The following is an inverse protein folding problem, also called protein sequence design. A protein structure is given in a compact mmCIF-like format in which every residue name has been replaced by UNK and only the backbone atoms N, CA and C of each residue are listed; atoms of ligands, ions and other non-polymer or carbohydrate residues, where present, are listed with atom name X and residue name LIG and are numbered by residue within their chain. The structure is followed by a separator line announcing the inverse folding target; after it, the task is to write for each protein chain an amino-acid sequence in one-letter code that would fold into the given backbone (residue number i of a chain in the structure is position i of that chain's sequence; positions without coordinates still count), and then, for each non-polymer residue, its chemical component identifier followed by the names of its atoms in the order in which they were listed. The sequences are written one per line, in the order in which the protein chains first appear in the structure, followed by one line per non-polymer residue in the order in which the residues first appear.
data_IF_284774020701
#
_entry.id   IF_284774020701
#
_cell.length_a   1.000
_cell.length_b   1.000
_cell.length_c   1.000
_cell.angle_alpha   90.00
_cell.angle_beta   90.00
_cell.angle_gamma   90.00
#
_symmetry.space_group_name_H-M   'P 1'
#
loop_
_entity.id
_entity.type
_entity.pdbx_description
1 polymer ?
#
# COMPACT_ATOMS: atom_id res chain seq x y z
N UNK A 1 13.08 -10.79 -8.62
CA UNK A 1 12.10 -9.98 -8.29
C UNK A 1 12.61 -8.60 -7.16
N UNK A 2 12.18 -7.21 -8.45
CA UNK A 2 12.34 -6.14 -7.68
C UNK A 2 11.14 -5.98 -6.98
N UNK A 3 11.61 -5.01 -5.87
CA UNK A 3 10.75 -5.04 -4.20
C UNK A 3 9.72 -3.73 -5.49
N UNK A 4 8.38 -4.34 -5.74
CA UNK A 4 7.16 -3.59 -6.08
C UNK A 4 7.51 -1.90 -5.50
N UNK A 5 7.76 -1.04 -6.05
CA UNK A 5 7.89 0.23 -5.82
C UNK A 5 6.01 0.77 -5.39
N UNK A 6 6.00 1.56 -4.10
CA UNK A 6 4.69 1.70 -3.72
C UNK A 6 4.33 2.15 -2.22
N UNK A 7 3.06 2.17 -1.76
CA UNK A 7 2.95 2.31 -0.27
C UNK A 7 2.71 1.12 0.41
N UNK A 8 3.36 1.16 1.62
CA UNK A 8 3.42 0.06 2.60
C UNK A 8 3.03 0.31 3.65
N UNK A 9 2.10 0.21 4.46
CA UNK A 9 1.56 0.19 6.05
C UNK A 9 2.78 -0.36 6.85
N UNK A 10 3.52 0.27 7.55
CA UNK A 10 4.21 -0.66 9.35
C UNK A 10 3.96 -0.63 9.77
N UNK A 11 3.08 -1.73 10.73
CA UNK A 11 2.65 -1.40 11.82
C UNK A 11 3.67 -2.39 13.04
N UNK A 12 3.96 -1.94 14.08
CA UNK A 12 4.39 -2.91 15.37
C UNK A 12 3.48 -2.15 16.61
N UNK A 13 3.46 -3.70 17.23
CA UNK A 13 2.58 -3.27 18.63
C UNK A 13 3.26 -3.05 19.70
N UNK A 14 3.20 -2.90 20.72
CA UNK A 14 4.42 -2.38 21.61
C UNK A 14 4.01 -2.98 23.29
N UNK A 15 5.35 -3.25 23.52
CA UNK A 15 5.17 -3.88 24.91
C UNK A 15 5.64 -3.19 26.04
N UNK A 16 5.16 -3.17 27.08
CA UNK A 16 5.43 -3.00 28.37
C UNK A 16 5.08 -0.89 28.01
N UNK A 17 4.02 -0.88 27.96
CA UNK A 17 3.77 1.05 27.26
C UNK A 17 3.51 1.52 28.55
N UNK A 18 3.82 1.08 29.41
CA UNK A 18 3.57 2.27 30.73
C UNK A 18 4.21 2.96 30.96
N UNK A 19 5.87 2.79 30.11
CA UNK A 19 6.64 3.80 30.83
C UNK A 19 7.37 4.32 29.03
N UNK A 20 6.60 3.79 28.00
CA UNK A 20 7.03 4.84 26.77
C UNK A 20 6.69 5.97 26.46
N UNK A 21 7.94 6.90 26.10
CA UNK A 21 7.41 8.32 25.77
C UNK A 21 7.84 8.51 24.19
N UNK A 22 8.93 8.13 23.33
CA UNK A 22 8.59 8.21 22.66
C UNK A 22 9.14 7.17 21.32
N UNK A 23 9.11 7.17 19.89
CA UNK A 23 9.32 6.47 18.79
C UNK A 23 10.20 7.21 18.01
N UNK A 24 11.24 6.58 17.31
CA UNK A 24 11.69 6.80 16.22
C UNK A 24 11.82 5.91 15.27
N UNK A 25 10.83 6.07 13.81
CA UNK A 25 11.17 5.42 12.59
C UNK A 25 12.19 5.72 11.95
N UNK A 26 13.13 4.62 11.75
CA UNK A 26 14.55 5.03 10.87
C UNK A 26 14.49 4.04 9.83
N UNK A 27 14.57 4.72 8.71
CA UNK A 27 15.00 3.95 7.58
C UNK A 27 15.96 4.37 6.68
N UNK A 28 16.83 3.21 6.52
CA UNK A 28 18.52 3.15 5.78
C UNK A 28 19.40 3.68 6.76
N UNK A 29 19.13 3.85 8.08
CA UNK A 29 19.89 4.14 9.34
C UNK A 29 19.52 5.70 9.97
N UNK A 30 18.65 6.66 9.00
CA UNK A 30 18.24 8.05 9.37
C UNK A 30 16.88 8.04 9.89
N UNK A 31 16.66 8.42 11.08
CA UNK A 31 15.42 8.81 11.61
C UNK A 31 14.67 9.81 10.37
N UNK A 32 13.66 9.33 10.28
CA UNK A 32 12.62 9.76 9.42
C UNK A 32 10.77 10.36 10.08
N UNK A 33 11.15 9.93 11.06
CA UNK A 33 9.49 10.11 11.76
C UNK A 33 9.83 9.99 13.35
N UNK A 34 9.33 10.86 14.27
CA UNK A 34 9.34 10.53 15.70
C UNK A 34 7.76 10.55 15.77
N UNK A 35 7.24 9.99 16.84
CA UNK A 35 6.33 10.21 17.38
C UNK A 35 6.57 10.19 18.63
N UNK A 36 5.79 11.21 19.45
CA UNK A 36 5.42 10.98 20.87
C UNK A 36 4.33 9.84 21.39
N UNK A 37 4.25 9.64 22.42
CA UNK A 37 3.35 8.13 23.08
C UNK A 37 3.59 9.18 24.83
N UNK A 38 1.58 8.53 25.05
CA UNK A 38 1.15 8.84 25.76
C UNK A 38 1.21 8.11 26.27
N UNK A 39 1.42 6.78 26.25
CA UNK A 39 1.77 5.85 27.52
C UNK A 39 0.59 4.60 27.71
N UNK A 40 -0.57 4.78 26.50
CA UNK A 40 -1.89 4.11 26.22
C UNK A 40 -1.30 3.28 24.56
N UNK A 41 -0.33 3.65 24.09
CA UNK A 41 -0.15 2.76 22.86
C UNK A 41 0.18 1.74 22.42
N UNK A 42 -0.56 0.51 22.12
CA UNK A 42 -0.77 -0.88 21.88
C UNK A 42 0.34 -0.71 20.64
N UNK A 43 -0.32 -0.02 19.77
CA UNK A 43 0.15 -0.12 18.25
C UNK A 43 0.68 1.07 17.67
N UNK A 44 1.96 1.33 17.02
CA UNK A 44 2.12 2.03 16.15
C UNK A 44 1.89 1.66 14.83
N UNK A 45 1.29 2.71 13.91
CA UNK A 45 1.02 2.16 12.20
C UNK A 45 1.82 3.31 11.53
N UNK A 46 2.40 3.48 10.35
CA UNK A 46 2.35 4.89 9.47
C UNK A 46 2.83 4.20 7.98
N UNK A 47 2.19 4.58 7.11
CA UNK A 47 2.18 4.65 5.75
C UNK A 47 3.91 5.18 4.89
N UNK A 48 4.63 4.39 4.12
CA UNK A 48 5.76 4.40 3.78
C UNK A 48 5.96 4.14 2.62
N UNK A 49 6.10 5.05 1.73
CA UNK A 49 6.82 5.03 0.45
C UNK A 49 7.78 3.85 0.32
N UNK A 50 7.91 2.64 -0.53
CA UNK A 50 8.85 1.97 -0.66
C UNK A 50 9.88 1.66 -1.70
N UNK A 51 10.10 2.08 -2.51
CA UNK A 51 10.85 2.34 -3.46
C UNK A 51 12.43 1.62 -3.54
N UNK A 52 12.46 0.75 -4.27
CA UNK A 52 13.39 0.16 -4.21
C UNK A 52 13.88 -0.75 -2.91
N UNK A 53 15.57 -1.75 -2.53
CA UNK A 53 15.36 -1.89 -1.13
C UNK A 53 15.49 -0.68 -0.40
N UNK A 54 14.68 -0.79 1.18
CA UNK A 54 14.75 -0.66 2.24
C UNK A 54 14.52 -1.29 3.20
N UNK A 55 15.04 -0.72 4.18
CA UNK A 55 15.04 -1.56 5.86
C UNK A 55 14.68 -0.48 6.26
N UNK A 56 13.71 -1.15 7.85
CA UNK A 56 13.13 0.26 8.52
C UNK A 56 13.29 -0.51 9.89
N UNK A 57 14.04 0.31 10.67
CA UNK A 57 13.77 -0.19 12.11
C UNK A 57 12.90 1.25 13.15
N UNK A 58 12.02 0.46 14.01
CA UNK A 58 11.74 1.25 14.94
C UNK A 58 12.53 1.19 16.56
N UNK A 59 12.81 2.67 16.51
CA UNK A 59 13.64 2.85 17.91
C UNK A 59 12.61 3.37 19.35
N UNK A 60 12.37 2.69 19.99
CA UNK A 60 11.28 3.33 21.38
C UNK A 60 12.19 3.21 22.53
N UNK A 61 11.70 4.23 23.00
CA UNK A 61 11.94 5.10 23.96
C UNK A 61 11.42 5.03 25.34
N UNK A 62 11.66 5.00 26.22
CA UNK A 62 11.03 5.24 27.66
C UNK A 62 11.01 7.05 28.27
N UNK A 63 10.25 7.20 28.97
CA UNK A 63 10.65 8.18 29.99
C UNK A 63 11.74 8.82 30.44
N UNK A 64 13.08 7.70 30.76
CA UNK A 64 14.32 8.41 30.94
C UNK A 64 15.14 8.36 29.36
N UNK A 65 14.88 7.64 28.36
CA UNK A 65 15.28 7.89 26.75
C UNK A 65 16.12 6.23 27.15
N UNK A 66 16.07 5.68 27.97
CA UNK A 66 16.47 4.06 27.89
C UNK A 66 15.93 3.34 26.51
N UNK A 67 16.64 2.83 25.66
CA UNK A 67 15.97 1.34 24.57
C UNK A 67 15.58 0.73 25.26
N UNK A 68 13.58 0.65 25.31
CA UNK A 68 12.76 -0.85 25.25
C UNK A 68 13.25 -1.80 24.40
N UNK A 69 12.82 -2.84 24.33
CA UNK A 69 12.50 -3.90 23.48
C UNK A 69 11.53 -3.43 22.10
N UNK A 70 12.55 -3.45 21.31
CA UNK A 70 11.74 -3.34 20.08
C UNK A 70 10.92 -4.34 19.86
N UNK A 71 9.50 -3.80 19.49
CA UNK A 71 8.30 -4.82 19.40
C UNK A 71 8.86 -5.53 17.77
N UNK A 72 8.48 -6.60 17.19
CA UNK A 72 8.85 -6.73 16.03
C UNK A 72 7.64 -5.45 15.01
N UNK A 73 7.90 -5.18 14.19
CA UNK A 73 7.56 -4.57 12.41
C UNK A 73 7.31 -5.51 11.95
N UNK A 74 5.94 -5.28 11.45
CA UNK A 74 5.73 -5.74 10.38
C UNK A 74 4.83 -4.81 9.11
N UNK A 75 5.14 -5.22 7.74
CA UNK A 75 4.83 -5.01 6.67
C UNK A 75 3.67 -5.21 5.72
N UNK A 76 2.42 -4.53 5.80
CA UNK A 76 1.44 -4.68 5.10
C UNK A 76 1.25 -4.14 3.82
N UNK A 77 1.30 -4.78 3.14
CA UNK A 77 1.44 -3.47 1.59
C UNK A 77 -0.30 -3.93 1.29
N UNK A 78 -1.25 -2.49 1.83
CA UNK A 78 -2.31 -3.14 1.17
C UNK A 78 -2.18 -2.96 -0.27
N UNK A 79 -2.67 -3.98 -1.04
CA UNK A 79 -2.68 -3.78 -2.73
C UNK A 79 -3.58 -3.09 -3.42
N UNK A 80 -3.89 -1.75 -2.60
CA UNK A 80 -4.49 -0.53 -3.44
C UNK A 80 -3.63 -0.59 -5.02
N UNK A 81 -4.28 -1.23 -5.80
CA UNK A 81 -3.25 -0.41 -7.51
C UNK A 81 -3.77 0.77 -7.15
N UNK A 82 -2.91 1.30 -8.43
CA UNK A 82 -3.06 2.86 -8.28
C UNK A 82 -4.46 3.21 -9.06
N UNK A 83 -5.62 2.56 -8.25
CA UNK A 83 -7.05 2.97 -8.34
C UNK A 83 -7.74 3.05 -7.62
N UNK A 84 -7.02 2.75 -6.89
CA UNK A 84 -7.62 3.04 -5.37
C UNK A 84 -8.45 2.01 -4.69
N UNK A 85 -8.83 0.54 -4.90
CA UNK A 85 -9.65 -0.48 -5.10
C UNK A 85 -9.49 -1.19 -3.61
N UNK A 86 -9.62 -1.43 -2.71
CA UNK A 86 -10.19 -1.82 -1.58
C UNK A 86 -10.84 -3.18 -2.10
N UNK A 87 -10.02 -4.20 -2.84
CA UNK A 87 -10.57 -5.57 -3.04
C UNK A 87 -11.66 -6.10 -2.07
N UNK A 88 -12.11 -5.62 -1.04
CA UNK A 88 -12.83 -6.00 0.34
C UNK A 88 -14.10 -5.16 -0.67
N UNK A 89 -14.72 -5.91 -1.46
CA UNK A 89 -16.59 -6.31 -1.48
C UNK A 89 -17.25 -5.30 -1.45
N UNK A 90 -17.35 -4.12 -2.20
CA UNK A 90 -18.19 -3.57 -2.67
C UNK A 90 -18.14 -2.85 -4.67
N UNK A 91 -16.53 -2.38 -4.45
CA UNK A 91 -16.11 -1.54 -5.94
C UNK A 91 -16.16 -2.57 -7.27
N UNK A 92 -15.09 -3.46 -6.87
CA UNK A 92 -14.89 -4.78 -8.43
C UNK A 92 -15.73 -4.85 -9.10
N UNK A 93 -17.34 -4.45 -8.41
CA UNK A 93 -17.86 -4.70 -9.58
C UNK A 93 -18.45 -3.38 -11.19
N UNK A 94 -18.15 -2.52 -9.99
CA UNK A 94 -18.08 -1.25 -11.28
C UNK A 94 -16.54 -1.27 -12.24
N UNK A 95 -15.84 -1.54 -11.54
CA UNK A 95 -14.08 -1.88 -12.05
C UNK A 95 -14.29 -2.57 -13.45
N UNK A 96 -15.00 -4.10 -12.76
CA UNK A 96 -15.55 -5.12 -13.75
C UNK A 96 -16.36 -4.58 -15.06
N UNK A 97 -17.18 -3.99 -14.47
CA UNK A 97 -18.38 -3.32 -15.66
C UNK A 97 -17.79 -2.71 -16.14
N UNK A 98 -16.98 -1.90 -16.04
CA UNK A 98 -16.24 -0.58 -16.81
C UNK A 98 -15.12 -1.38 -18.20
N UNK A 99 -14.65 -2.54 -18.03
CA UNK A 99 -13.41 -3.05 -18.35
C UNK A 99 -14.77 -4.14 -19.25
N UNK A 100 -15.54 -4.36 -18.84
CA UNK A 100 -16.66 -5.28 -19.82
C UNK A 100 -17.22 -4.18 -20.76
N UNK A 101 -17.38 -3.20 -20.88
CA UNK A 101 -17.85 -1.86 -21.36
C UNK A 101 -16.78 -1.30 -22.53
N UNK A 102 -15.82 -1.14 -22.19
CA UNK A 102 -14.51 -1.45 -22.93
C UNK A 102 -14.23 -2.59 -24.08
N UNK A 103 -14.33 -4.23 -23.64
CA UNK A 103 -14.02 -4.91 -24.17
C UNK A 103 -15.59 -4.90 -25.24
N UNK A 104 -16.54 -4.59 -25.40
CA UNK A 104 -17.75 -3.95 -26.21
C UNK A 104 -17.48 -3.70 -26.84
N UNK A 105 -17.45 -2.08 -27.05
CA UNK A 105 -16.75 -1.03 -27.63
C UNK A 105 -15.94 -1.24 -28.64
N UNK A 106 -15.13 -2.22 -27.96
CA UNK A 106 -13.50 -3.05 -28.88
C UNK A 106 -14.04 -4.24 -29.87
N UNK A 107 -15.03 -4.80 -28.96
CA UNK A 107 -15.80 -5.81 -30.44
C UNK A 107 -16.84 -5.48 -31.20
N UNK A 108 -17.31 -3.98 -30.97
CA UNK A 108 -18.25 -3.42 -31.76
C UNK A 108 -17.63 -2.70 -33.01
N UNK A 109 -16.47 -2.51 -33.13
CA UNK A 109 -15.81 -1.80 -33.59
C UNK A 109 -15.11 -2.76 -34.37
N UNK A 110 -14.42 -3.69 -33.65
CA UNK A 110 -13.91 -4.78 -34.48
C UNK A 110 -14.88 -5.40 -35.52
N UNK A 111 -16.27 -5.39 -35.59
CA UNK A 111 -17.58 -5.98 -36.21
C UNK A 111 -17.59 -4.50 -37.29
N UNK A 112 -17.60 -3.67 -36.54
CA UNK A 112 -17.55 -2.53 -37.89
C UNK A 112 -17.28 -2.65 -39.12
N UNK A 113 -15.09 -2.66 -38.22
CA UNK A 113 -14.14 -3.30 -39.59
C UNK A 113 -13.82 -4.13 -40.50
N UNK A 114 -14.65 -5.57 -39.28
CA UNK A 114 -14.74 -6.43 -40.43
C UNK A 114 -15.93 -6.38 -41.45
N UNK A 115 -17.28 -5.72 -41.35
CA UNK A 115 -18.24 -5.82 -42.03
C UNK A 115 -18.18 -4.58 -43.12
N UNK A 116 -17.31 -3.31 -43.41
CA UNK A 116 -16.55 -2.64 -43.89
C UNK A 116 -15.85 -2.87 -44.82
N UNK A 117 -14.87 -4.42 -44.31
CA UNK A 117 -13.99 -5.10 -45.31
C UNK A 117 -14.80 -5.85 -46.11
N UNK A 118 -16.12 -6.38 -45.80
CA UNK A 118 -16.92 -7.25 -47.02
C UNK A 118 -17.54 -6.65 -48.02
N UNK A 119 -17.63 -4.95 -47.80
CA UNK A 119 -18.42 -4.41 -48.95
C UNK A 119 -17.32 -3.50 -50.07
N UNK A 120 -15.99 -3.86 -49.93
CA UNK A 120 -14.96 -3.81 -50.81
C UNK A 120 -14.67 -4.70 -51.88
N UNK A 121 -15.07 -6.18 -51.37
CA UNK A 121 -15.11 -6.98 -52.58
C UNK A 121 -16.26 -7.12 -53.77
N UNK A 122 -16.69 -6.38 -54.08
CA UNK A 122 -17.96 -6.20 -55.22
C UNK A 122 -17.13 -5.17 -56.33
N UNK A 123 -16.23 -5.89 -56.99
CA UNK A 123 -16.17 -5.37 -58.88
C UNK A 123 -16.13 -6.65 -59.66
#
# INVERSE_FOLDING_TARGET
MTAEDGIVTLQADLQNTEDLKSTKLVKNGAVVKTFDLDGEETTISYDVDVSGTKWFVLHVEDAEGDRTMTSPIYATSDSTDDNGGNLTNGNDRQTSIQFLEELIELLEKLIEDLGASNVTSTI
#
